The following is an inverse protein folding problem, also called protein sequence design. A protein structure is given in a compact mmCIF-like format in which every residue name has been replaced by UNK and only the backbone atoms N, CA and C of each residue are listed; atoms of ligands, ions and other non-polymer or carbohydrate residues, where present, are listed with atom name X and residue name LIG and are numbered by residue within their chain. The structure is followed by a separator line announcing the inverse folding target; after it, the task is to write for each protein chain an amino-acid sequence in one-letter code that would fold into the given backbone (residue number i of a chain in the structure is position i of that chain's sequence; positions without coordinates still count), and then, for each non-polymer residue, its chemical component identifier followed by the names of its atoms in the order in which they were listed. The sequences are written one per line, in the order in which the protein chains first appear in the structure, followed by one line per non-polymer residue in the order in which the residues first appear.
data_IF_621467768135
#
_entry.id   IF_621467768135
#
_cell.length_a   1.000
_cell.length_b   1.000
_cell.length_c   1.000
_cell.angle_alpha   90.00
_cell.angle_beta   90.00
_cell.angle_gamma   90.00
#
_symmetry.space_group_name_H-M   'P 1'
#
loop_
_entity.id
_entity.type
_entity.pdbx_description
1 polymer ?
#
# COMPACT_ATOMS: atom_id res chain seq x y z
N UNK A 1 -8.16 2.14 88.39
CA UNK A 1 -9.65 2.27 88.47
C UNK A 1 -10.19 2.37 87.42
N UNK A 2 -11.76 1.90 86.95
CA UNK A 2 -11.95 0.10 86.59
C UNK A 2 -12.58 0.80 85.49
N UNK A 3 -12.99 -0.07 83.85
CA UNK A 3 -13.92 -0.25 82.81
C UNK A 3 -12.74 -1.04 81.41
N UNK A 4 -12.73 -2.09 81.74
CA UNK A 4 -13.19 -3.25 81.47
C UNK A 4 -14.81 -3.14 80.27
N UNK A 5 -14.37 -3.97 78.90
CA UNK A 5 -15.07 -4.60 77.67
C UNK A 5 -15.59 -3.80 76.87
N UNK A 6 -14.90 -4.26 75.56
CA UNK A 6 -15.85 -4.98 74.63
C UNK A 6 -14.75 -5.65 73.43
N UNK A 7 -14.61 -7.09 73.48
CA UNK A 7 -14.38 -7.26 72.51
C UNK A 7 -15.83 -7.63 70.86
N UNK A 8 -15.70 -7.44 69.88
CA UNK A 8 -16.57 -7.85 69.04
C UNK A 8 -15.68 -7.07 67.18
N UNK A 9 -15.44 -8.42 66.30
CA UNK A 9 -16.13 -8.18 65.00
C UNK A 9 -14.95 -7.35 64.07
N UNK A 10 -14.02 -7.85 63.20
CA UNK A 10 -14.75 -8.80 61.97
C UNK A 10 -14.49 -7.74 60.54
N UNK A 11 -13.51 -7.90 59.84
CA UNK A 11 -13.42 -8.61 58.59
C UNK A 11 -13.31 -6.61 58.08
N UNK A 12 -12.08 -6.11 57.84
CA UNK A 12 -11.86 -4.81 57.22
C UNK A 12 -11.21 -5.69 55.65
N UNK A 13 -12.20 -6.14 55.06
CA UNK A 13 -12.77 -5.43 53.60
C UNK A 13 -11.67 -4.92 52.77
N UNK A 14 -11.32 -5.73 51.57
CA UNK A 14 -10.59 -5.09 50.71
C UNK A 14 -9.35 -4.15 50.32
N UNK A 15 -8.07 -4.41 50.01
CA UNK A 15 -7.51 -4.32 49.21
C UNK A 15 -7.49 -4.75 48.14
N UNK A 16 -8.66 -4.49 46.90
CA UNK A 16 -8.49 -4.83 45.66
C UNK A 16 -7.35 -4.13 44.87
N UNK A 17 -5.95 -4.10 44.75
CA UNK A 17 -5.18 -4.07 44.02
C UNK A 17 -5.93 -3.78 42.87
N UNK A 18 -6.29 -2.37 42.52
CA UNK A 18 -6.43 -2.01 40.61
C UNK A 18 -5.62 -2.15 39.82
N UNK A 19 -4.93 -3.37 39.33
CA UNK A 19 -4.18 -3.18 38.28
C UNK A 19 -4.81 -2.59 37.83
N UNK A 20 -3.83 -1.47 36.85
CA UNK A 20 -3.99 -0.69 36.23
C UNK A 20 -3.19 -1.26 34.62
N UNK A 21 -4.18 -2.17 34.19
CA UNK A 21 -3.77 -3.08 32.96
C UNK A 21 -3.68 -1.65 31.68
N UNK A 22 -2.17 -1.28 31.71
CA UNK A 22 -1.95 -0.13 30.40
C UNK A 22 -1.75 -1.35 29.30
N UNK A 23 -3.29 -0.72 28.49
CA UNK A 23 -3.43 -1.28 26.98
C UNK A 23 -1.74 -0.81 26.65
N UNK A 24 -0.70 -1.51 26.39
CA UNK A 24 0.13 -0.44 25.43
C UNK A 24 -0.60 -1.01 24.23
N UNK A 25 -1.09 -0.29 23.41
CA UNK A 25 -1.56 0.07 21.73
C UNK A 25 -0.45 -0.31 21.22
N UNK A 26 -0.12 -1.70 21.05
CA UNK A 26 0.89 -1.88 19.97
C UNK A 26 0.88 -1.18 18.59
N UNK A 27 1.17 0.24 18.63
CA UNK A 27 1.68 0.88 17.41
C UNK A 27 1.84 -0.43 16.56
N UNK A 28 1.19 -0.81 16.13
CA UNK A 28 1.87 -1.78 14.30
C UNK A 28 2.77 -0.75 13.40
N UNK A 29 3.97 -0.63 13.09
CA UNK A 29 4.60 0.22 12.33
C UNK A 29 3.78 0.31 10.97
N UNK A 30 2.94 0.99 10.39
CA UNK A 30 2.38 1.44 9.05
C UNK A 30 3.46 1.08 8.22
N UNK A 31 3.96 -0.15 7.51
CA UNK A 31 4.59 -0.81 6.55
C UNK A 31 4.20 0.98 4.88
N UNK A 32 5.39 2.13 5.56
CA UNK A 32 4.99 3.35 4.51
C UNK A 32 6.60 2.55 4.06
N UNK A 33 5.71 1.71 2.33
CA UNK A 33 6.56 2.14 1.30
C UNK A 33 7.88 3.13 1.47
N UNK A 34 8.93 3.48 1.66
CA UNK A 34 10.02 4.72 1.65
C UNK A 34 9.80 4.76 -0.07
N UNK A 35 9.74 6.15 -0.53
CA UNK A 35 9.56 6.60 -1.87
C UNK A 35 11.16 6.28 -2.08
N UNK A 36 12.24 6.28 -1.55
CA UNK A 36 13.42 5.73 -2.00
C UNK A 36 13.62 4.18 -2.77
N UNK A 37 12.42 3.32 -2.66
CA UNK A 37 12.55 2.23 -2.85
C UNK A 37 11.43 1.80 -4.28
N UNK A 38 11.24 2.85 -4.51
CA UNK A 38 10.27 2.70 -5.42
C UNK A 38 10.53 4.01 -6.77
N UNK A 39 10.51 3.40 -8.25
CA UNK A 39 10.68 4.24 -9.43
C UNK A 39 9.36 4.19 -9.61
N UNK A 40 9.07 5.95 -9.54
CA UNK A 40 7.62 6.42 -10.16
C UNK A 40 7.71 6.87 -11.61
N UNK A 41 6.78 6.60 -12.79
CA UNK A 41 6.55 6.90 -13.93
C UNK A 41 4.88 7.13 -13.92
N UNK A 42 5.01 7.65 -15.56
CA UNK A 42 3.83 7.89 -16.04
C UNK A 42 3.78 7.53 -17.53
N UNK A 43 2.30 7.42 -17.97
CA UNK A 43 2.74 7.42 -19.96
C UNK A 43 2.72 9.15 -19.94
N UNK A 44 3.02 9.37 -21.08
CA UNK A 44 3.42 10.34 -21.70
C UNK A 44 2.19 11.27 -22.13
N UNK A 45 0.98 10.33 -22.21
CA UNK A 45 -0.32 10.80 -22.63
C UNK A 45 -0.83 11.29 -21.29
N UNK A 46 -0.03 11.01 -19.83
CA UNK A 46 -0.80 11.52 -18.35
C UNK A 46 -2.12 10.43 -17.97
N UNK A 47 -2.34 9.34 -18.94
CA UNK A 47 -3.32 8.48 -18.49
C UNK A 47 -3.55 7.57 -16.99
N UNK A 48 -1.98 7.36 -17.00
CA UNK A 48 -1.44 6.27 -16.16
C UNK A 48 -0.45 6.78 -15.57
N UNK A 49 -0.59 7.04 -13.83
CA UNK A 49 0.80 6.77 -12.97
C UNK A 49 0.96 5.39 -12.34
N UNK A 50 2.13 4.86 -12.11
CA UNK A 50 2.88 3.75 -11.68
C UNK A 50 3.91 4.05 -10.85
N UNK A 51 3.69 3.06 -9.82
CA UNK A 51 4.91 3.20 -9.01
C UNK A 51 5.82 1.57 -8.84
N UNK A 52 6.76 1.46 -9.24
CA UNK A 52 7.39 -0.15 -9.59
C UNK A 52 8.63 -0.12 -8.41
N UNK A 53 8.50 -1.32 -7.68
CA UNK A 53 9.30 -1.80 -6.76
C UNK A 53 10.17 -3.21 -7.25
N UNK A 54 10.39 -3.63 -6.16
CA UNK A 54 11.23 -5.13 -6.90
C UNK A 54 9.96 -5.96 -6.97
N UNK A 55 9.28 -6.16 -6.08
CA UNK A 55 8.04 -7.14 -5.92
C UNK A 55 7.02 -6.81 -6.34
N UNK A 56 6.44 -5.47 -6.64
CA UNK A 56 5.50 -5.25 -7.23
C UNK A 56 5.39 -4.04 -8.02
N UNK A 57 4.28 -4.02 -8.95
CA UNK A 57 3.82 -2.75 -9.91
C UNK A 57 2.60 -2.07 -8.78
N UNK A 58 2.48 -1.09 -8.72
CA UNK A 58 1.22 -0.09 -8.35
C UNK A 58 0.89 0.71 -9.52
N UNK A 59 -0.57 1.01 -10.32
CA UNK A 59 -0.88 1.83 -11.23
C UNK A 59 -2.41 1.90 -10.90
N UNK A 60 -2.32 3.57 -11.09
CA UNK A 60 -3.64 4.30 -10.82
C UNK A 60 -4.17 5.12 -12.15
N UNK A 61 -4.68 6.27 -12.13
CA UNK A 61 -4.93 7.70 -12.83
C UNK A 61 -4.10 8.78 -12.37
N UNK A 62 -3.36 9.45 -13.16
CA UNK A 62 -1.82 10.35 -13.13
C UNK A 62 -2.32 10.84 -11.91
N UNK A 63 -3.99 11.41 -11.95
CA UNK A 63 -4.26 12.17 -10.69
C UNK A 63 -6.27 11.77 -10.65
N UNK A 64 -6.50 12.51 -9.13
CA UNK A 64 -7.90 12.39 -8.78
C UNK A 64 -9.46 12.68 -9.80
N UNK A 65 -8.91 13.60 -10.71
CA UNK A 65 -9.49 13.90 -11.68
C UNK A 65 -10.00 13.19 -13.39
N UNK A 66 -8.95 12.06 -13.06
CA UNK A 66 -8.77 11.16 -13.92
C UNK A 66 -9.97 9.56 -13.89
N UNK A 67 -9.86 8.87 -14.49
CA UNK A 67 -10.85 7.85 -14.56
C UNK A 67 -9.84 6.84 -13.54
N UNK A 68 -10.26 5.74 -12.49
CA UNK A 68 -9.83 4.85 -11.92
C UNK A 68 -9.38 3.85 -12.31
N UNK A 69 -8.17 3.41 -12.42
CA UNK A 69 -7.44 2.31 -12.81
C UNK A 69 -8.45 0.87 -12.39
N UNK A 70 -9.10 -0.03 -13.13
CA UNK A 70 -9.56 -0.98 -13.19
C UNK A 70 -11.22 -0.95 -13.12
N UNK A 71 -12.29 -2.34 -12.76
CA UNK A 71 -13.51 -1.75 -12.71
C UNK A 71 -13.98 -1.47 -10.97
N UNK A 72 -13.84 -0.12 -10.90
CA UNK A 72 -14.55 0.55 -9.63
C UNK A 72 -13.53 0.86 -8.93
N UNK A 73 -11.97 0.65 -8.65
CA UNK A 73 -10.61 1.30 -7.85
C UNK A 73 -10.11 1.83 -8.65
N UNK A 74 -9.61 2.60 -7.46
CA UNK A 74 -8.46 3.90 -8.01
C UNK A 74 -7.55 3.17 -8.63
N UNK A 75 -6.75 1.98 -8.27
CA UNK A 75 -5.64 1.40 -7.66
C UNK A 75 -5.57 -0.05 -8.44
N UNK A 76 -4.69 -0.41 -9.47
CA UNK A 76 -4.15 -1.51 -10.09
C UNK A 76 -2.71 -2.20 -9.44
N UNK A 77 -2.91 -3.16 -8.66
CA UNK A 77 -1.41 -3.50 -8.18
C UNK A 77 -1.39 -4.67 -8.45
N UNK A 78 0.03 -5.52 -9.11
CA UNK A 78 0.41 -6.78 -9.21
C UNK A 78 1.94 -7.53 -8.59
N UNK A 79 1.48 -7.98 -8.18
CA UNK A 79 3.18 -9.14 -7.91
C UNK A 79 3.65 -9.49 -8.86
N UNK A 80 5.10 -9.68 -8.43
CA UNK A 80 6.13 -10.57 -9.24
C UNK A 80 5.96 -11.78 -9.63
N UNK A 81 4.95 -12.34 -9.03
CA UNK A 81 4.23 -13.39 -9.74
C UNK A 81 3.46 -13.51 -10.52
N UNK A 82 2.65 -12.16 -10.99
CA UNK A 82 1.28 -11.98 -11.47
C UNK A 82 -0.49 -12.15 -10.69
N UNK A 83 -0.17 -12.00 -9.50
CA UNK A 83 -1.06 -11.88 -7.99
C UNK A 83 -2.09 -10.11 -8.67
N UNK A 84 -2.97 -9.95 -9.63
CA UNK A 84 -3.62 -8.99 -9.70
C UNK A 84 -4.60 -8.73 -8.10
N UNK A 85 -4.54 -7.62 -7.83
CA UNK A 85 -5.25 -7.36 -7.22
C UNK A 85 -5.81 -5.83 -6.98
N UNK A 86 -7.09 -5.28 -6.83
CA UNK A 86 -7.56 -4.21 -7.40
C UNK A 86 -7.64 -2.93 -5.53
N UNK A 87 -7.45 -2.34 -5.36
CA UNK A 87 -6.97 -1.84 -4.21
C UNK A 87 -7.67 0.26 -4.79
N UNK A 88 -8.04 0.61 -3.23
CA UNK A 88 -8.03 2.34 -2.97
C UNK A 88 -7.04 2.90 -2.23
N UNK A 89 -5.71 1.96 -2.30
CA UNK A 89 -4.51 2.85 -2.10
C UNK A 89 -4.20 3.57 -3.04
N UNK A 90 -4.26 4.98 -2.83
CA UNK A 90 -2.67 5.64 -3.87
C UNK A 90 -1.32 5.87 -3.58
N UNK A 91 -0.95 6.47 -4.57
CA UNK A 91 0.21 6.67 -4.49
C UNK A 91 1.18 8.06 -3.91
N UNK A 92 2.02 8.20 -2.83
CA UNK A 92 2.65 9.50 -2.22
C UNK A 92 3.50 10.50 -3.73
N UNK A 93 3.23 11.57 -3.63
CA UNK A 93 4.27 12.39 -4.40
C UNK A 93 3.49 12.43 -5.15
N UNK A 94 3.93 13.89 -5.98
CA UNK A 94 3.43 14.76 -6.56
C UNK A 94 4.09 13.89 -8.27
N UNK A 95 3.24 13.97 -9.43
CA UNK A 95 3.47 13.24 -10.67
C UNK A 95 4.56 14.11 -11.43
N UNK A 96 5.10 15.49 -10.95
CA UNK A 96 6.02 16.46 -11.24
C UNK A 96 7.39 15.63 -11.40
N UNK A 97 7.90 14.77 -10.81
CA UNK A 97 8.88 14.54 -10.52
C UNK A 97 9.25 12.88 -10.77
N UNK A 98 8.38 12.44 -11.77
CA UNK A 98 8.04 11.12 -12.04
C UNK A 98 8.55 10.91 -13.47
N UNK A 99 9.18 9.51 -13.94
CA UNK A 99 9.60 9.59 -15.07
C UNK A 99 8.74 9.61 -16.40
N UNK A 100 8.84 10.15 -17.55
CA UNK A 100 7.85 10.30 -18.64
C UNK A 100 8.13 8.83 -19.32
N UNK A 101 6.95 7.75 -19.31
CA UNK A 101 7.32 6.71 -20.45
C UNK A 101 7.07 7.12 -21.90
N UNK A 102 7.76 7.31 -22.90
CA UNK A 102 7.88 7.25 -24.15
C UNK A 102 7.03 5.82 -25.04
N UNK A 103 6.32 6.03 -25.80
CA UNK A 103 5.36 5.08 -26.13
C UNK A 103 6.41 4.12 -27.35
N UNK A 104 6.65 3.09 -27.12
CA UNK A 104 7.34 2.49 -28.06
C UNK A 104 9.08 2.30 -27.48
N UNK A 105 9.48 3.10 -26.51
CA UNK A 105 11.04 2.63 -26.36
C UNK A 105 10.26 1.67 -24.44
N UNK A 106 11.24 0.70 -24.94
CA UNK A 106 11.60 -0.34 -23.42
C UNK A 106 12.46 0.04 -22.41
N UNK A 107 11.83 -0.14 -21.06
CA UNK A 107 12.42 0.72 -19.93
C UNK A 107 12.24 -0.52 -19.19
N UNK A 108 13.68 -0.78 -18.16
CA UNK A 108 13.90 -1.44 -17.20
C UNK A 108 14.07 -1.15 -15.67
N UNK A 109 13.04 -1.38 -15.02
CA UNK A 109 13.25 -1.07 -13.52
C UNK A 109 12.89 -1.84 -12.45
N UNK A 110 13.68 -2.49 -11.19
CA UNK A 110 13.59 -2.89 -10.49
C UNK A 110 13.06 -4.80 -11.12
N UNK A 111 13.79 -5.12 -11.93
CA UNK A 111 13.86 -6.60 -12.67
C UNK A 111 12.09 -6.35 -13.40
N UNK A 112 12.04 -5.38 -13.62
CA UNK A 112 10.76 -5.32 -14.41
C UNK A 112 11.32 -4.65 -16.12
N UNK A 113 10.76 -5.62 -17.32
CA UNK A 113 10.89 -4.67 -18.08
C UNK A 113 9.07 -4.15 -18.93
N UNK A 114 9.53 -3.03 -19.51
CA UNK A 114 7.72 -1.77 -19.19
C UNK A 114 7.91 -1.63 -20.22
N UNK A 115 6.72 -1.80 -21.37
CA UNK A 115 6.63 -1.70 -22.72
C UNK A 115 5.09 -0.80 -22.42
N UNK A 116 5.72 0.54 -22.18
CA UNK A 116 4.57 1.55 -22.91
C UNK A 116 3.94 1.33 -24.14
N UNK A 117 2.82 1.73 -24.70
CA UNK A 117 2.03 2.26 -25.40
C UNK A 117 1.18 2.95 -25.35
N UNK A 118 0.18 3.22 -26.61
CA UNK A 118 -0.89 4.40 -26.69
C UNK A 118 -2.51 3.39 -26.05
N UNK A 119 -1.97 2.30 -26.08
CA UNK A 119 -3.50 1.52 -25.70
C UNK A 119 -3.00 1.39 -24.30
N UNK A 120 -2.32 1.19 -23.34
CA UNK A 120 -1.45 0.75 -22.80
C UNK A 120 -0.66 0.22 -21.93
N UNK A 121 -0.27 0.21 -21.08
CA UNK A 121 1.55 -0.59 -20.31
C UNK A 121 1.63 -1.69 -20.14
N UNK A 122 2.86 -2.63 -20.65
CA UNK A 122 2.53 -3.67 -19.97
C UNK A 122 3.93 -3.90 -19.63
N UNK A 123 3.89 -4.34 -17.67
CA UNK A 123 5.37 -4.88 -17.14
C UNK A 123 5.06 -6.03 -17.06
N UNK A 124 6.01 -6.81 -17.26
CA UNK A 124 6.74 -7.92 -17.38
C UNK A 124 8.06 -8.32 -15.96
N UNK A 125 7.72 -9.05 -15.44
CA UNK A 125 8.93 -9.25 -14.26
C UNK A 125 9.87 -10.09 -14.59
N UNK A 126 11.37 -9.96 -15.09
CA UNK A 126 12.01 -10.82 -15.78
C UNK A 126 12.37 -12.37 -15.19
N UNK A 127 12.46 -12.16 -13.77
CA UNK A 127 12.81 -13.23 -13.27
C UNK A 127 11.49 -14.71 -13.21
N UNK A 128 10.27 -13.75 -13.56
CA UNK A 128 8.87 -14.88 -13.74
C UNK A 128 8.16 -15.09 -14.86
N UNK A 129 8.26 -14.06 -15.48
CA UNK A 129 7.70 -13.57 -17.28
C UNK A 129 6.01 -13.55 -16.69
N UNK A 130 5.75 -13.16 -15.37
CA UNK A 130 4.66 -12.77 -14.98
C UNK A 130 4.63 -11.38 -15.04
N UNK A 131 3.18 -10.95 -14.84
CA UNK A 131 3.04 -9.33 -15.29
C UNK A 131 1.48 -8.77 -14.90
N UNK A 132 1.61 -7.86 -15.79
CA UNK A 132 0.45 -6.77 -15.73
C UNK A 132 0.11 -6.01 -17.28
N UNK A 133 -0.69 -6.07 -18.07
CA UNK A 133 -1.69 -5.07 -19.05
C UNK A 133 -2.11 -3.83 -17.98
N UNK A 134 -2.05 -2.67 -18.23
CA UNK A 134 -2.80 -1.23 -17.68
C UNK A 134 -2.86 -0.52 -18.60
N UNK A 135 -4.58 0.08 -18.60
CA UNK A 135 -4.80 1.50 -18.94
C UNK A 135 -5.66 1.90 -18.13
N UNK A 136 -6.41 2.98 -18.42
CA UNK A 136 -7.72 3.43 -17.61
C UNK A 136 -8.61 2.72 -18.41
N UNK A 137 -8.69 2.13 -19.48
CA UNK A 137 -10.14 1.06 -20.11
C UNK A 137 -10.11 -0.36 -19.29
N UNK A 138 -8.63 -1.14 -19.51
CA UNK A 138 -8.85 -2.34 -19.13
C UNK A 138 -7.55 -2.93 -18.41
N UNK A 139 -7.57 -3.57 -17.56
CA UNK A 139 -6.42 -4.45 -16.58
C UNK A 139 -6.51 -5.99 -16.79
N UNK A 140 -5.41 -6.58 -16.79
CA UNK A 140 -5.24 -7.77 -16.60
C UNK A 140 -3.95 -8.29 -16.20
N UNK A 141 -3.78 -9.50 -15.96
CA UNK A 141 -2.45 -9.90 -15.44
C UNK A 141 -2.04 -11.08 -16.24
N UNK A 142 -0.51 -11.80 -16.43
CA UNK A 142 -0.35 -13.06 -17.15
C UNK A 142 0.82 -13.47 -16.52
#
# INVERSE_FOLDING_TARGET
MTTNITDQRGWRRLAIAGGLMLCAAAAMPAVYANADDYTYVHTQSGATRCSIGDDTVLCQGLNADLPAVGIGHDSAMVTANGDLTFTSVGMVGAPADDTVLHYGQTYHYHGWTILPSDQGTRFTNDRYGHGMFVSIQHVDSF
#
